data_IF_792392156740
#
_entry.id   IF_792392156740
#
_cell.length_a   1.000
_cell.length_b   1.000
_cell.length_c   1.000
_cell.angle_alpha   90.00
_cell.angle_beta   90.00
_cell.angle_gamma   90.00
#
_symmetry.space_group_name_H-M   'P 1'
#
loop_
_entity.id
_entity.type
_entity.pdbx_description
1 polymer ?
#
# COMPACT_ATOMS: atom_id res chain seq x y z
N UNK A 1 9.31 11.68 -2.23
CA UNK A 1 8.55 11.48 -1.05
C UNK A 1 7.27 10.86 -1.84
N UNK A 2 7.31 9.87 -1.61
CA UNK A 2 5.77 9.49 -2.40
C UNK A 2 4.45 9.75 -1.75
N UNK A 3 3.32 9.34 -2.51
CA UNK A 3 2.22 9.36 -2.05
C UNK A 3 0.71 8.86 -2.92
N UNK A 4 0.01 8.10 -2.08
CA UNK A 4 -1.05 7.50 -2.97
C UNK A 4 -2.04 7.88 -3.46
N UNK A 5 -2.78 8.24 -4.64
CA UNK A 5 -3.93 8.72 -4.60
C UNK A 5 -4.86 7.27 -4.90
N UNK A 6 -5.66 7.44 -4.19
CA UNK A 6 -6.61 5.91 -3.95
C UNK A 6 -8.01 5.92 -5.04
N UNK A 7 -8.49 7.19 -5.27
CA UNK A 7 -9.31 7.53 -6.67
C UNK A 7 -9.06 7.67 -7.73
N UNK A 8 -7.52 7.95 -7.98
CA UNK A 8 -7.00 8.25 -9.48
C UNK A 8 -6.08 7.10 -9.60
N UNK A 9 -5.78 5.76 -8.98
CA UNK A 9 -5.29 4.45 -9.04
C UNK A 9 -3.77 5.13 -9.09
N UNK A 10 -3.77 5.53 -8.94
CA UNK A 10 -1.69 6.19 -9.00
C UNK A 10 -0.84 6.54 -7.53
N UNK A 11 0.11 6.21 -8.02
CA UNK A 11 1.62 6.80 -7.15
C UNK A 11 2.20 7.92 -7.35
N UNK A 12 2.21 8.90 -6.58
CA UNK A 12 2.68 10.07 -7.15
C UNK A 12 4.21 10.61 -6.65
N UNK A 13 4.84 11.37 -7.14
CA UNK A 13 6.34 11.40 -6.39
C UNK A 13 6.18 12.73 -5.99
N UNK A 14 7.10 13.30 -4.79
CA UNK A 14 7.23 14.58 -4.80
C UNK A 14 8.58 15.17 -4.42
N UNK A 15 9.42 15.75 -5.20
CA UNK A 15 10.67 15.72 -4.88
C UNK A 15 10.93 16.80 -3.08
N UNK A 16 11.95 16.46 -2.89
CA UNK A 16 12.51 16.70 -1.32
C UNK A 16 13.44 17.95 -1.19
N UNK A 17 13.34 19.36 -1.74
CA UNK A 17 14.56 19.64 -1.73
C UNK A 17 15.52 19.69 -0.91
N UNK A 18 16.86 20.11 -0.87
CA UNK A 18 17.71 20.39 0.49
C UNK A 18 17.55 20.98 1.19
N UNK A 19 17.12 22.43 1.13
CA UNK A 19 15.94 23.03 2.12
C UNK A 19 14.83 22.49 2.66
N UNK A 20 14.20 21.33 2.28
CA UNK A 20 13.23 20.71 2.62
C UNK A 20 11.62 20.99 2.58
N UNK A 21 12.06 22.02 1.19
CA UNK A 21 10.64 22.65 0.46
C UNK A 21 10.29 21.40 -0.91
N UNK A 22 9.00 21.56 -0.36
CA UNK A 22 8.68 20.40 -1.96
C UNK A 22 8.91 20.96 -3.87
N UNK A 23 9.31 20.19 -4.10
CA UNK A 23 9.40 20.34 -5.30
C UNK A 23 8.23 19.73 -6.34
N UNK A 24 8.68 19.53 -7.99
CA UNK A 24 7.30 19.53 -8.50
C UNK A 24 6.94 17.88 -8.02
N UNK A 25 5.68 17.79 -8.33
CA UNK A 25 4.81 16.56 -8.74
C UNK A 25 5.24 15.71 -9.69
N UNK A 26 5.59 14.27 -9.92
CA UNK A 26 5.68 13.66 -10.65
C UNK A 26 5.03 12.46 -10.45
N UNK A 27 4.52 11.79 -11.65
CA UNK A 27 3.94 10.11 -11.65
C UNK A 27 5.07 9.23 -11.63
N UNK A 28 5.19 8.93 -10.51
CA UNK A 28 5.62 7.72 -9.90
C UNK A 28 5.40 6.47 -10.84
N UNK A 29 3.96 6.01 -10.63
CA UNK A 29 2.65 4.87 -11.52
C UNK A 29 1.49 6.25 -11.53
N UNK A 30 1.55 6.14 -13.26
CA UNK A 30 0.23 6.69 -13.66
C UNK A 30 -1.19 6.11 -13.10
N UNK A 31 -2.22 6.23 -13.63
CA UNK A 31 -3.29 5.72 -13.33
C UNK A 31 -3.69 4.10 -14.11
N UNK A 32 -3.51 3.52 -13.53
CA UNK A 32 -4.00 2.12 -13.59
C UNK A 32 -4.92 1.43 -12.81
N UNK A 33 -6.53 1.63 -12.92
CA UNK A 33 -7.27 1.13 -12.35
C UNK A 33 -7.54 -0.52 -11.84
N UNK A 34 -6.29 -1.14 -13.21
CA UNK A 34 -6.41 -2.86 -13.13
C UNK A 34 -5.49 -3.13 -12.09
N UNK A 35 -4.28 -2.66 -11.88
CA UNK A 35 -3.44 -2.53 -10.52
C UNK A 35 -3.60 -1.36 -9.08
N UNK A 36 -4.13 -0.32 -9.39
CA UNK A 36 -4.01 0.32 -7.86
C UNK A 36 -5.36 1.11 -7.81
N UNK A 37 -6.35 -0.04 -7.96
CA UNK A 37 -7.55 0.83 -7.49
C UNK A 37 -7.96 0.67 -6.28
N UNK A 38 -7.59 1.23 -5.24
CA UNK A 38 -7.78 1.71 -3.59
C UNK A 38 -6.45 1.70 -3.33
N UNK A 39 -5.52 2.10 -3.95
CA UNK A 39 -4.30 2.31 -3.53
C UNK A 39 -4.06 3.32 -1.55
N UNK A 40 -4.14 2.91 -0.77
CA UNK A 40 -3.81 3.35 0.65
C UNK A 40 -3.08 3.56 1.48
N UNK A 41 -1.85 4.42 1.55
CA UNK A 41 -0.80 4.63 1.83
C UNK A 41 0.27 3.53 1.13
N UNK A 42 1.27 3.10 2.39
CA UNK A 42 2.50 2.56 1.66
C UNK A 42 3.90 2.92 2.65
N UNK A 43 4.60 1.74 2.48
CA UNK A 43 5.94 1.72 2.93
C UNK A 43 7.11 1.58 2.31
N UNK A 44 8.17 2.01 2.64
CA UNK A 44 9.58 1.78 1.81
C UNK A 44 10.35 0.54 2.53
N UNK A 45 10.32 -0.38 1.81
CA UNK A 45 11.48 -1.31 2.07
C UNK A 45 12.79 -0.66 2.77
N UNK A 46 13.43 -1.10 3.69
CA UNK A 46 14.83 -0.89 3.90
C UNK A 46 16.04 -0.98 3.10
N UNK A 47 15.57 -1.82 2.78
CA UNK A 47 16.84 -2.05 2.00
C UNK A 47 17.12 -2.03 0.08
N UNK A 48 15.80 -2.38 -0.30
CA UNK A 48 16.00 -1.91 -1.81
C UNK A 48 15.29 -0.74 -1.78
N UNK A 49 14.58 0.17 -1.23
CA UNK A 49 13.42 1.24 -1.37
C UNK A 49 12.75 0.84 -2.49
N UNK A 50 11.61 -0.49 -2.45
CA UNK A 50 11.28 -0.69 -2.90
C UNK A 50 9.73 -0.11 -2.04
N UNK A 51 8.47 -0.15 -2.79
CA UNK A 51 7.42 0.70 -2.59
C UNK A 51 6.75 -0.82 -1.95
N UNK A 52 5.93 -1.14 -0.10
CA UNK A 52 5.32 -1.85 -0.09
C UNK A 52 3.81 -1.44 -0.21
N UNK A 53 2.94 -1.58 -0.57
CA UNK A 53 1.90 -0.60 -1.07
C UNK A 53 0.61 -1.52 -1.03
N UNK A 54 -0.66 -1.55 0.19
CA UNK A 54 -1.92 -2.19 0.29
C UNK A 54 -2.86 -1.13 -0.40
N UNK A 55 -3.98 -2.03 -1.40
CA UNK A 55 -4.51 -1.98 -2.17
C UNK A 55 -6.47 -2.56 -1.64
N UNK A 56 -6.53 -1.52 -1.37
CA UNK A 56 -7.72 -1.38 -0.30
C UNK A 56 -9.06 -2.50 -0.88
N UNK A 57 -9.28 -1.90 -1.93
CA UNK A 57 -10.44 -2.23 -2.77
C UNK A 57 -10.40 -4.00 -3.65
N UNK A 58 -8.99 -4.23 -3.56
CA UNK A 58 -8.54 -4.86 -4.41
C UNK A 58 -8.18 -6.27 -3.57
N UNK A 59 -8.43 -6.49 -2.01
CA UNK A 59 -7.77 -7.43 -1.11
C UNK A 59 -6.31 -7.67 -1.60
N UNK A 60 -5.13 -6.63 -1.49
CA UNK A 60 -4.22 -6.91 -1.94
C UNK A 60 -3.08 -6.85 -1.09
N UNK A 61 -2.22 -7.04 -1.04
CA UNK A 61 -0.62 -5.81 -0.81
C UNK A 61 0.33 -6.25 -2.03
N UNK A 62 0.55 -5.20 -2.53
CA UNK A 62 1.75 -5.44 -3.69
C UNK A 62 3.02 -4.57 -3.33
N UNK A 63 4.04 -5.48 -4.07
CA UNK A 63 5.66 -4.90 -4.06
C UNK A 63 5.86 -3.87 -5.00
N UNK A 64 6.38 -2.51 -4.97
CA UNK A 64 6.21 -2.15 -6.82
C UNK A 64 7.84 -1.39 -6.51
N UNK A 65 8.56 -2.29 -7.52
CA UNK A 65 10.31 -1.62 -7.57
C UNK A 65 10.22 -0.52 -8.00
N UNK A 66 11.80 -0.05 -7.85
CA UNK A 66 11.90 1.35 -8.65
C UNK A 66 11.98 1.00 -10.16
N UNK A 67 12.21 0.15 -11.13
CA UNK A 67 12.20 -0.15 -12.17
C UNK A 67 10.26 0.03 -12.94
N UNK A 68 9.75 0.29 -11.40
CA UNK A 68 7.71 0.26 -11.64
C UNK A 68 7.24 -1.15 -11.82
N UNK A 69 7.62 -1.71 -11.70
CA UNK A 69 7.33 -3.16 -11.70
C UNK A 69 6.50 -3.70 -10.58
N UNK A 70 5.14 -4.00 -10.66
CA UNK A 70 4.38 -4.42 -9.92
C UNK A 70 3.99 -6.13 -9.37
N UNK A 71 4.29 -6.13 -8.29
CA UNK A 71 4.99 -8.04 -8.28
C UNK A 71 3.67 -8.11 -6.61
N UNK A 72 2.57 -8.53 -6.84
CA UNK A 72 1.77 -9.67 -5.55
C UNK A 72 2.42 -9.72 -5.03
N UNK A 73 2.46 -9.82 -3.15
CA UNK A 73 2.80 -10.08 -2.39
C UNK A 73 1.63 -10.92 -1.44
N UNK A 74 0.26 -10.59 -1.39
CA UNK A 74 -0.73 -11.92 -0.69
C UNK A 74 -1.75 -10.72 -1.21
N UNK A 75 -2.40 -12.10 -1.59
CA UNK A 75 -4.21 -11.63 -2.31
C UNK A 75 -5.19 -12.02 -1.75
N UNK A 76 -6.45 -11.52 -1.43
CA UNK A 76 -7.83 -12.41 -0.48
C UNK A 76 -7.40 -12.50 0.46
N UNK A 77 -8.17 -13.70 0.83
CA UNK A 77 -8.10 -14.83 1.59
C UNK A 77 -8.48 -13.88 3.13
N UNK A 78 -8.10 -13.60 4.51
CA UNK A 78 -8.00 -12.89 5.39
C UNK A 78 -8.22 -11.36 5.44
N UNK A 79 -7.60 -10.76 3.72
CA UNK A 79 -7.45 -9.08 3.43
C UNK A 79 -8.67 -8.63 3.52
N UNK A 80 -9.27 -7.89 4.51
CA UNK A 80 -10.52 -6.95 4.03
C UNK A 80 -10.24 -5.50 4.33
N UNK A 81 -9.93 -4.74 3.00
CA UNK A 81 -9.70 -3.39 2.87
C UNK A 81 -8.65 -3.48 3.83
N UNK A 82 -7.47 -3.62 3.74
CA UNK A 82 -6.15 -3.48 3.91
C UNK A 82 -5.84 -1.63 3.50
N UNK A 83 -5.62 -0.87 4.58
CA UNK A 83 -5.38 0.43 4.66
C UNK A 83 -4.30 1.04 5.18
N UNK A 84 -3.13 0.32 5.91
CA UNK A 84 -1.88 1.04 5.89
C UNK A 84 -1.06 -0.08 6.39
N UNK A 85 0.24 0.41 6.36
CA UNK A 85 1.00 -1.11 6.69
C UNK A 85 2.21 -0.38 7.77
N UNK A 86 2.77 -0.94 8.31
CA UNK A 86 3.89 -0.60 9.16
C UNK A 86 5.06 -2.09 9.33
N UNK A 87 6.32 -1.51 9.44
CA UNK A 87 7.21 -2.31 9.45
C UNK A 87 6.82 -3.15 11.05
N UNK A 88 7.37 -4.39 11.00
CA UNK A 88 7.18 -4.87 12.73
C UNK A 88 8.14 -4.65 13.24
N UNK A 89 8.82 -4.25 14.41
CA UNK A 89 9.91 -4.22 15.35
C UNK A 89 11.29 -5.03 14.81
N UNK A 90 10.98 -5.85 14.56
CA UNK A 90 12.15 -6.88 14.13
C UNK A 90 12.58 -6.59 12.67
N UNK A 91 11.55 -5.99 11.93
CA UNK A 91 12.29 -5.78 10.23
C UNK A 91 12.14 -7.07 9.71
N UNK A 92 11.06 -8.10 10.33
CA UNK A 92 11.06 -9.24 9.33
C UNK A 92 9.54 -9.60 8.52
N UNK A 93 8.84 -8.65 8.76
CA UNK A 93 7.47 -8.45 8.37
C UNK A 93 6.76 -7.18 8.66
N UNK A 94 6.07 -6.99 7.19
CA UNK A 94 5.14 -5.87 7.21
C UNK A 94 3.52 -5.98 8.25
N UNK A 95 3.48 -5.31 9.15
CA UNK A 95 1.77 -5.23 9.81
C UNK A 95 1.21 -4.37 8.89
N UNK A 96 -0.15 -5.11 9.14
CA UNK A 96 -0.78 -4.35 7.83
C UNK A 96 -2.16 -4.25 8.95
N UNK A 97 -3.04 -3.04 8.43
CA UNK A 97 -3.91 -2.69 9.21
C UNK A 97 -5.49 -2.91 8.07
N UNK A 98 -6.18 -3.95 8.66
CA UNK A 98 -7.00 -4.15 8.28
C UNK A 98 -8.28 -4.17 8.55
N UNK A 99 -8.92 -2.64 7.66
CA UNK A 99 -9.94 -1.47 8.13
C UNK A 99 -11.28 -2.77 7.57
N UNK A 100 -11.25 -3.75 7.37
CA UNK A 100 -12.97 -4.27 7.13
C UNK A 100 -13.78 -3.15 6.28
N UNK A 101 -13.45 -2.44 5.54
CA UNK A 101 -14.31 -1.51 5.24
C UNK A 101 -15.96 -2.23 4.13
N UNK A 102 -15.19 -3.25 3.54
CA UNK A 102 -16.44 -4.00 2.50
C UNK A 102 -16.94 -4.41 3.49
N UNK A 103 -16.46 -5.19 4.00
CA UNK A 103 -17.38 -6.39 4.74
C UNK A 103 -18.10 -5.78 6.02
N UNK A 104 -17.67 -4.83 6.56
CA UNK A 104 -18.36 -3.90 7.48
C UNK A 104 -19.65 -3.05 6.73
N UNK A 105 -19.95 -3.28 5.57
CA UNK A 105 -21.13 -2.49 4.66
C UNK A 105 -21.85 -3.49 4.42
N UNK A 106 -21.17 -4.35 3.84
CA UNK A 106 -22.07 -5.73 3.27
C UNK A 106 -22.56 -6.68 4.27
N UNK A 107 -21.38 -7.44 5.24
CA UNK A 107 -22.48 -8.06 6.27
C UNK A 107 -21.59 -7.37 7.67
N UNK A 108 -21.50 -6.77 8.50
CA UNK A 108 -21.01 -6.58 10.03
C UNK A 108 -20.45 -7.68 10.56
N UNK A 109 -21.35 -8.79 10.36
CA UNK A 109 -20.84 -9.98 11.32
C UNK A 109 -19.32 -10.95 10.47
N UNK A 110 -19.26 -10.66 9.17
CA UNK A 110 -17.98 -11.13 9.18
C UNK A 110 -16.60 -10.03 8.69
N UNK A 111 -17.20 -9.10 9.28
CA UNK A 111 -16.31 -8.08 9.32
C UNK A 111 -15.07 -8.43 10.27
N UNK A 112 -13.74 -8.33 10.05
CA UNK A 112 -12.06 -8.84 10.34
C UNK A 112 -11.57 -7.81 10.26
N UNK A 113 -11.68 -6.30 11.54
CA UNK A 113 -10.67 -5.20 12.10
C UNK A 113 -9.99 -6.16 12.71
N UNK A 114 -8.06 -6.34 11.85
CA UNK A 114 -7.13 -6.74 12.96
C UNK A 114 -6.44 -6.39 12.53
N UNK A 115 -4.97 -6.01 13.33
CA UNK A 115 -4.04 -6.13 13.00
C UNK A 115 -3.06 -7.50 12.02
N UNK A 116 -2.88 -7.46 10.92
CA UNK A 116 -2.19 -9.03 10.56
C UNK A 116 -1.10 -8.52 9.94
N UNK A 117 -0.02 -9.74 10.43
CA UNK A 117 1.18 -9.91 10.01
C UNK A 117 1.66 -10.53 8.88
N UNK A 118 2.53 -10.10 8.09
CA UNK A 118 2.88 -10.55 6.46
C UNK A 118 4.16 -10.67 6.29
N UNK A 119 4.75 -11.87 6.51
CA UNK A 119 6.43 -12.31 6.78
C UNK A 119 7.14 -11.38 5.34
N UNK A 120 8.20 -10.47 5.64
CA UNK A 120 8.86 -10.05 4.18
C UNK A 120 9.92 -10.56 3.79
N UNK A 121 10.27 -11.70 2.43
CA UNK A 121 11.77 -12.02 2.36
C UNK A 121 12.81 -11.23 1.61
#
# INVERSE_FOLDING_TARGET
MYVTNLDQASILEIAVEGDGSAGALTEFLATDCAALSGVDGLVIEPNSGDLLVPINYQQRIIRVGADKQITPLAEGGILQSPATLAWAPAGDAVLIANAAFEATTMDPATALPVILSLPIE
#
